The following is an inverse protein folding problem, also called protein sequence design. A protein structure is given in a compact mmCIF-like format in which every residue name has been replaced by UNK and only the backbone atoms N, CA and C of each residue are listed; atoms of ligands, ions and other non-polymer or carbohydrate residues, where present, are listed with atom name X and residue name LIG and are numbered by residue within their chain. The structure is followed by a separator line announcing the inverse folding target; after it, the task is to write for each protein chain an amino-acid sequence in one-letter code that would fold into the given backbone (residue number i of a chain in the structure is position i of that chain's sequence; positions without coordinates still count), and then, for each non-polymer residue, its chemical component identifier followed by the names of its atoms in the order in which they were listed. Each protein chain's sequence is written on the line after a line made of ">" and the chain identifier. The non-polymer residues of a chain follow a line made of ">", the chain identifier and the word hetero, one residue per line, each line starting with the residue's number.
data_IF_920648345557
#
_entry.id   IF_920648345557
#
_cell.length_a   1.000
_cell.length_b   1.000
_cell.length_c   1.000
_cell.angle_alpha   90.00
_cell.angle_beta   90.00
_cell.angle_gamma   90.00
#
_symmetry.space_group_name_H-M   'P 1'
#
loop_
_entity.id
_entity.type
_entity.pdbx_description
1 polymer ?
#
# COMPACT_ATOMS: atom_id res chain seq x y z
N UNK A 1 -5.78 47.99 75.15
CA UNK A 1 -5.11 47.49 75.82
C UNK A 1 -5.59 45.97 76.75
N UNK A 2 -6.06 44.73 75.44
CA UNK A 2 -4.99 43.70 75.37
C UNK A 2 -5.40 42.76 76.40
N UNK A 3 -6.38 42.08 76.26
CA UNK A 3 -6.55 40.81 76.45
C UNK A 3 -7.19 39.81 75.44
N UNK A 4 -6.84 39.71 74.12
CA UNK A 4 -8.07 38.92 73.49
C UNK A 4 -6.91 37.31 72.55
N UNK A 5 -7.29 36.56 73.44
CA UNK A 5 -7.49 35.06 72.23
C UNK A 5 -6.46 34.09 72.72
N UNK A 6 -6.77 33.70 73.87
CA UNK A 6 -5.91 32.49 74.31
C UNK A 6 -6.92 30.89 73.69
N UNK A 7 -7.06 30.76 72.65
CA UNK A 7 -8.07 29.80 71.96
C UNK A 7 -7.41 29.56 70.65
N UNK A 8 -6.21 29.50 70.13
CA UNK A 8 -5.82 28.93 68.80
C UNK A 8 -4.47 28.20 68.37
N UNK A 9 -4.88 27.09 67.84
CA UNK A 9 -3.87 26.67 67.14
C UNK A 9 -3.14 25.16 68.05
N UNK A 10 -3.97 24.11 68.32
CA UNK A 10 -3.73 22.75 68.46
C UNK A 10 -3.26 22.63 66.71
N UNK A 11 -2.25 22.88 65.93
CA UNK A 11 -1.24 22.48 65.64
C UNK A 11 -0.12 22.30 65.66
N UNK A 12 0.84 21.03 64.99
CA UNK A 12 2.12 21.05 65.08
C UNK A 12 2.76 20.04 66.33
N UNK A 13 2.75 19.09 66.23
CA UNK A 13 3.88 18.06 65.34
C UNK A 13 3.97 16.11 65.47
N UNK A 14 3.80 15.85 64.23
CA UNK A 14 4.46 14.65 64.72
C UNK A 14 5.53 14.45 64.85
N UNK A 15 6.32 14.02 65.68
CA UNK A 15 7.55 13.81 65.86
C UNK A 15 8.38 13.79 64.71
N UNK A 16 9.54 14.68 64.26
CA UNK A 16 9.83 14.30 63.09
C UNK A 16 10.49 12.76 62.68
N UNK A 17 10.48 11.92 63.05
CA UNK A 17 10.64 10.90 62.94
C UNK A 17 9.62 9.90 63.12
N UNK A 18 8.57 10.54 62.98
CA UNK A 18 7.41 9.51 62.70
C UNK A 18 6.60 10.15 61.29
N UNK A 19 7.27 11.17 61.16
CA UNK A 19 7.14 11.85 59.81
C UNK A 19 7.58 11.30 58.57
N UNK A 20 9.34 11.25 58.84
CA UNK A 20 10.03 10.62 58.18
C UNK A 20 9.69 9.16 57.38
N UNK A 21 9.35 8.29 59.07
CA UNK A 21 9.12 6.83 58.64
C UNK A 21 7.59 6.49 58.23
N UNK A 22 6.53 7.15 58.31
CA UNK A 22 5.73 7.41 57.46
C UNK A 22 5.80 7.86 55.79
N UNK A 23 6.38 8.98 55.69
CA UNK A 23 6.96 9.29 54.37
C UNK A 23 7.44 8.26 53.42
N UNK A 24 8.86 7.47 54.52
CA UNK A 24 9.57 6.22 53.98
C UNK A 24 8.81 5.23 53.63
N UNK A 25 7.48 4.60 54.49
CA UNK A 25 6.40 3.64 54.48
C UNK A 25 5.43 3.97 53.33
N UNK A 26 5.20 5.15 53.45
CA UNK A 26 4.28 5.43 52.26
C UNK A 26 5.09 5.31 50.81
N UNK A 27 6.39 5.71 50.80
CA UNK A 27 7.38 5.60 49.22
C UNK A 27 7.38 4.21 48.83
N UNK A 28 7.56 2.93 50.22
CA UNK A 28 8.23 1.85 49.96
C UNK A 28 6.46 1.17 49.59
N UNK A 29 5.44 1.32 49.90
CA UNK A 29 3.83 1.16 49.33
C UNK A 29 3.54 2.04 48.22
N UNK A 30 3.86 2.84 48.10
CA UNK A 30 3.59 3.41 46.58
C UNK A 30 4.70 2.50 45.52
N UNK A 31 5.82 3.04 45.75
CA UNK A 31 6.40 1.71 44.84
C UNK A 31 6.22 0.45 44.40
N UNK A 32 5.31 0.09 45.57
CA UNK A 32 4.95 -1.82 45.78
C UNK A 32 3.35 -1.85 45.08
N UNK A 33 2.62 -0.76 45.26
CA UNK A 33 1.45 -0.91 44.90
C UNK A 33 1.46 -0.44 42.89
N UNK A 34 2.15 0.45 42.59
CA UNK A 34 2.00 1.46 41.62
C UNK A 34 3.42 0.84 40.58
N UNK A 35 4.44 -0.29 41.24
CA UNK A 35 5.44 -0.57 40.79
C UNK A 35 6.52 0.50 40.59
N UNK A 36 7.88 0.31 40.16
CA UNK A 36 8.69 1.41 39.96
C UNK A 36 8.02 1.74 37.92
N UNK A 37 6.91 2.76 38.26
CA UNK A 37 6.80 3.27 37.10
C UNK A 37 8.23 4.13 36.50
N UNK A 38 8.57 3.77 36.16
CA UNK A 38 9.81 3.93 35.49
C UNK A 38 9.09 4.76 34.05
N UNK A 39 9.14 5.97 33.98
CA UNK A 39 7.83 6.99 32.99
C UNK A 39 8.23 6.06 31.76
N UNK A 40 9.35 5.67 30.78
CA UNK A 40 9.58 4.70 29.61
C UNK A 40 8.77 3.56 29.74
N UNK A 41 7.95 2.75 30.42
CA UNK A 41 7.28 1.59 30.37
C UNK A 41 6.21 1.77 29.72
N UNK A 42 5.51 3.18 30.37
CA UNK A 42 4.36 3.96 30.45
C UNK A 42 4.52 4.71 29.30
N UNK A 43 5.08 4.90 28.20
CA UNK A 43 5.36 5.71 27.30
C UNK A 43 5.35 5.02 25.86
N UNK A 44 6.45 3.80 26.74
CA UNK A 44 6.05 2.29 25.35
C UNK A 44 4.93 2.08 25.07
N UNK A 45 4.12 1.47 26.16
CA UNK A 45 2.74 1.11 26.49
C UNK A 45 2.28 2.03 25.36
N UNK A 46 1.71 3.27 25.40
CA UNK A 46 1.31 4.06 24.65
C UNK A 46 1.62 4.47 23.34
N UNK A 47 2.83 4.58 22.99
CA UNK A 47 3.12 4.25 21.90
C UNK A 47 3.31 3.29 20.68
N UNK A 48 3.14 2.10 21.56
CA UNK A 48 2.91 0.53 20.60
C UNK A 48 1.10 0.57 20.67
N UNK A 49 0.76 1.02 21.49
CA UNK A 49 -0.93 1.68 21.32
C UNK A 49 -1.47 2.20 20.33
N UNK A 50 -0.63 4.12 20.36
CA UNK A 50 -0.73 5.05 19.17
C UNK A 50 -0.32 4.29 18.05
N UNK A 51 0.80 3.45 17.81
CA UNK A 51 1.39 2.97 16.38
C UNK A 51 0.85 1.95 15.81
N UNK A 52 -0.02 1.04 16.93
CA UNK A 52 -1.28 0.43 16.29
C UNK A 52 -2.18 0.46 16.09
N UNK A 53 -2.59 1.67 16.25
CA UNK A 53 -4.35 2.51 15.44
C UNK A 53 -4.11 2.20 13.73
N UNK A 54 -5.12 1.85 13.28
CA UNK A 54 -5.17 1.72 11.62
C UNK A 54 -4.50 3.39 10.96
N UNK A 55 -4.89 4.47 11.23
CA UNK A 55 -4.34 5.75 10.69
C UNK A 55 -2.26 5.80 10.58
N UNK A 56 -1.65 5.18 11.50
CA UNK A 56 -0.32 5.21 11.47
C UNK A 56 0.02 3.92 10.53
N UNK A 57 -0.57 2.63 10.12
CA UNK A 57 -0.13 1.47 9.29
C UNK A 57 -0.33 1.79 7.95
N UNK A 58 1.07 1.55 7.40
CA UNK A 58 1.28 2.43 6.36
C UNK A 58 1.17 0.41 5.19
N UNK A 59 -0.27 0.80 4.15
CA UNK A 59 -0.02 0.08 3.00
C UNK A 59 0.87 -0.28 1.98
N UNK A 60 1.43 0.45 1.83
CA UNK A 60 2.81 -0.04 0.75
C UNK A 60 3.16 -1.57 0.54
N UNK A 61 2.69 -1.81 -0.24
CA UNK A 61 3.45 -3.40 -0.90
C UNK A 61 4.19 -2.84 -1.57
N UNK A 62 5.68 -3.31 -0.89
CA UNK A 62 6.75 -3.28 -1.95
C UNK A 62 6.76 -4.65 -2.90
N UNK A 63 6.26 -5.32 -2.79
CA UNK A 63 6.39 -6.82 -3.86
C UNK A 63 5.37 -6.25 -5.14
N UNK A 64 4.78 -5.64 -5.06
CA UNK A 64 3.89 -4.45 -6.33
C UNK A 64 5.04 -3.77 -6.85
N UNK A 65 5.68 -3.06 -5.71
CA UNK A 65 6.74 -1.72 -6.85
C UNK A 65 7.76 -2.54 -7.65
N UNK A 66 8.34 -3.58 -6.76
CA UNK A 66 9.48 -4.48 -7.22
C UNK A 66 8.84 -4.78 -8.70
N UNK A 67 7.11 -5.33 -8.85
CA UNK A 67 7.14 -5.81 -10.08
C UNK A 67 6.98 -4.99 -10.82
N UNK A 68 6.46 -3.81 -10.79
CA UNK A 68 6.04 -2.43 -11.53
C UNK A 68 7.92 -2.72 -11.87
N UNK A 69 8.69 -2.05 -11.51
CA UNK A 69 10.04 -1.75 -11.75
C UNK A 69 10.30 -2.53 -12.35
N UNK A 70 10.54 -3.87 -12.13
CA UNK A 70 10.67 -5.09 -13.87
C UNK A 70 9.85 -4.88 -14.49
N UNK A 71 8.37 -4.68 -14.81
CA UNK A 71 7.62 -4.68 -15.74
C UNK A 71 8.27 -2.96 -16.65
N UNK A 72 8.69 -1.93 -15.93
CA UNK A 72 9.00 -0.85 -16.66
C UNK A 72 10.36 -1.50 -17.19
N UNK A 73 11.16 -1.69 -16.74
CA UNK A 73 12.60 -2.56 -17.79
C UNK A 73 12.23 -3.44 -18.81
N UNK A 74 11.52 -4.22 -18.72
CA UNK A 74 10.92 -5.48 -19.64
C UNK A 74 10.38 -4.49 -20.30
N UNK A 75 9.40 -3.82 -20.48
CA UNK A 75 8.64 -3.18 -21.57
C UNK A 75 9.53 -2.41 -22.28
N UNK A 76 10.93 -1.62 -22.34
CA UNK A 76 11.54 -1.15 -22.72
C UNK A 76 12.63 -2.10 -24.06
N UNK A 77 12.84 -3.01 -23.49
CA UNK A 77 13.11 -5.00 -24.22
C UNK A 77 11.91 -5.63 -25.17
N UNK A 78 11.10 -5.51 -24.67
CA UNK A 78 9.86 -6.23 -25.55
C UNK A 78 9.24 -5.42 -26.38
N UNK A 79 9.23 -3.77 -26.21
CA UNK A 79 8.70 -2.64 -26.93
C UNK A 79 9.81 -2.77 -28.28
N UNK A 80 11.11 -2.76 -28.29
CA UNK A 80 12.25 -3.50 -29.18
C UNK A 80 11.98 -4.56 -29.99
N UNK A 81 12.14 -5.41 -29.07
CA UNK A 81 11.61 -6.68 -29.60
C UNK A 81 10.23 -6.82 -30.19
N UNK A 82 9.05 -6.43 -30.35
CA UNK A 82 8.16 -6.58 -30.32
C UNK A 82 7.95 -5.81 -31.92
N UNK A 83 8.57 -4.36 -31.71
CA UNK A 83 8.41 -3.67 -33.36
C UNK A 83 9.36 -4.52 -34.26
N UNK A 84 10.56 -5.27 -33.68
CA UNK A 84 11.04 -6.43 -34.89
C UNK A 84 10.77 -7.11 -35.47
N UNK A 85 10.34 -7.98 -34.26
CA UNK A 85 9.22 -8.93 -34.95
C UNK A 85 8.31 -8.71 -35.91
N UNK A 86 7.43 -7.34 -35.46
CA UNK A 86 6.53 -6.92 -36.25
C UNK A 86 7.47 -7.10 -37.53
N UNK A 87 7.81 -6.41 -37.79
CA UNK A 87 8.20 -5.90 -39.45
C UNK A 87 8.99 -7.05 -40.45
N UNK A 88 9.52 -8.03 -39.04
CA UNK A 88 10.03 -9.54 -40.36
C UNK A 88 9.02 -10.42 -40.77
N UNK A 89 7.66 -10.18 -39.80
CA UNK A 89 6.47 -10.63 -40.06
C UNK A 89 5.41 -10.12 -41.06
N UNK A 90 5.60 -8.76 -41.38
CA UNK A 90 5.20 -7.99 -42.02
C UNK A 90 4.34 -8.89 -43.34
N UNK A 91 5.39 -9.51 -44.13
CA UNK A 91 4.98 -10.09 -45.30
C UNK A 91 4.59 -12.08 -44.86
N UNK A 92 4.61 -12.31 -43.82
CA UNK A 92 3.69 -13.60 -43.50
C UNK A 92 2.50 -13.98 -42.47
N UNK A 93 2.33 -12.19 -41.91
CA UNK A 93 1.42 -12.27 -41.92
C UNK A 93 0.10 -11.71 -42.61
N UNK A 94 -1.52 -12.41 -42.37
CA UNK A 94 -2.25 -11.78 -43.12
C UNK A 94 -2.32 -10.50 -42.91
N UNK A 95 -3.16 -9.53 -43.85
CA UNK A 95 -3.28 -7.86 -43.90
C UNK A 95 -3.95 -7.68 -42.60
N UNK A 96 -4.93 -8.04 -42.27
CA UNK A 96 -5.65 -8.20 -41.20
C UNK A 96 -5.11 -7.91 -40.31
N UNK A 97 -4.43 -8.85 -40.05
CA UNK A 97 -3.73 -9.28 -38.22
C UNK A 97 -2.39 -8.53 -38.16
N UNK A 98 -2.04 -8.03 -39.66
CA UNK A 98 -0.91 -6.88 -39.73
C UNK A 98 -1.29 -5.88 -38.95
N UNK A 99 -2.35 -5.29 -39.65
CA UNK A 99 -3.05 -3.77 -39.07
C UNK A 99 -3.24 -4.18 -36.93
N UNK A 100 -4.29 -5.26 -36.88
CA UNK A 100 -4.42 -5.33 -36.23
C UNK A 100 -3.49 -5.28 -34.58
N UNK A 101 -2.88 -6.01 -34.98
CA UNK A 101 -1.29 -6.47 -34.17
C UNK A 101 -0.53 -5.02 -34.13
N UNK A 102 -0.37 -4.51 -35.10
CA UNK A 102 0.40 -3.25 -35.13
C UNK A 102 -0.88 -1.77 -34.34
N UNK A 103 -1.60 -1.95 -34.77
CA UNK A 103 -2.48 -1.41 -33.66
C UNK A 103 -2.85 -1.47 -32.10
N UNK A 104 -2.66 -2.84 -31.74
CA UNK A 104 -2.24 -3.53 -30.64
C UNK A 104 -1.05 -3.10 -29.93
N UNK A 105 -0.06 -3.07 -30.55
CA UNK A 105 1.50 -2.92 -30.13
C UNK A 105 1.16 -1.14 -29.80
N UNK A 106 1.01 -0.54 -30.78
CA UNK A 106 0.47 0.71 -30.81
C UNK A 106 -0.28 1.19 -29.32
N UNK A 107 -1.34 0.71 -28.91
CA UNK A 107 -1.91 1.28 -27.82
C UNK A 107 -1.04 0.85 -26.69
N UNK A 108 -0.59 -0.39 -26.82
CA UNK A 108 0.56 -1.01 -25.36
C UNK A 108 1.05 0.03 -25.53
N UNK A 109 2.10 0.65 -26.06
CA UNK A 109 2.82 1.93 -25.92
C UNK A 109 2.29 3.36 -25.60
N UNK A 110 1.23 3.28 -25.52
CA UNK A 110 0.88 4.83 -24.94
C UNK A 110 -0.16 4.16 -23.05
N UNK A 111 -0.51 3.06 -23.41
CA UNK A 111 -1.04 2.86 -22.08
C UNK A 111 -0.38 2.18 -21.29
N UNK A 112 0.65 1.33 -21.19
CA UNK A 112 1.30 0.79 -20.81
C UNK A 112 2.41 1.54 -19.81
N UNK A 113 2.84 2.97 -20.32
CA UNK A 113 3.60 3.66 -19.16
C UNK A 113 2.82 4.46 -18.39
N UNK A 114 1.41 5.08 -19.18
CA UNK A 114 0.33 5.52 -18.02
C UNK A 114 0.17 4.67 -16.97
N UNK A 115 -0.73 2.96 -17.14
CA UNK A 115 -0.15 2.17 -16.27
C UNK A 115 0.23 1.71 -15.32
N UNK A 116 1.88 1.73 -15.77
CA UNK A 116 2.80 1.82 -14.25
C UNK A 116 3.07 3.20 -13.67
N UNK A 117 2.82 4.09 -14.02
CA UNK A 117 3.08 5.64 -13.54
C UNK A 117 1.61 5.23 -12.25
N UNK A 118 0.57 4.94 -12.50
CA UNK A 118 -0.86 5.30 -11.72
C UNK A 118 -0.13 3.88 -10.68
N UNK A 119 -0.20 2.50 -11.11
CA UNK A 119 0.50 1.55 -10.05
C UNK A 119 1.58 1.78 -9.26
N UNK A 120 2.77 2.76 -9.39
CA UNK A 120 3.92 2.88 -8.76
C UNK A 120 2.92 4.16 -7.90
N UNK A 121 2.51 5.14 -8.51
CA UNK A 121 1.76 6.56 -7.98
C UNK A 121 0.57 6.04 -6.37
N UNK A 122 0.23 5.22 -6.94
CA UNK A 122 -1.32 4.21 -5.60
C UNK A 122 -0.29 3.48 -4.85
N UNK A 123 0.94 3.08 -5.10
CA UNK A 123 1.62 2.29 -3.97
C UNK A 123 2.30 3.39 -2.84
N UNK A 124 2.99 4.49 -3.56
CA UNK A 124 2.93 5.31 -2.69
C UNK A 124 1.94 6.08 -1.89
N UNK A 125 1.34 6.93 -2.42
CA UNK A 125 0.32 7.22 -2.14
C UNK A 125 -0.86 6.78 -1.24
N UNK A 126 -0.51 5.22 -1.35
CA UNK A 126 -2.11 5.01 -0.60
C UNK A 126 -3.31 5.26 -0.62
N UNK A 127 -3.11 5.68 -1.83
CA UNK A 127 -4.62 6.42 -2.90
C UNK A 127 -5.13 4.92 -3.29
N UNK A 128 -6.27 4.91 -2.87
CA UNK A 128 -7.59 3.92 -3.41
C UNK A 128 -7.98 4.22 -4.65
N UNK A 129 -7.88 5.60 -5.08
CA UNK A 129 -8.58 6.00 -6.42
C UNK A 129 -7.41 5.64 -8.09
N UNK A 130 -6.60 5.82 -7.39
CA UNK A 130 -4.91 5.75 -7.63
C UNK A 130 -5.12 3.95 -8.23
N UNK A 131 -4.97 2.84 -7.54
CA UNK A 131 -5.27 1.60 -7.46
C UNK A 131 -6.75 1.52 -8.10
N UNK A 132 -7.46 1.61 -8.27
CA UNK A 132 -8.42 1.67 -8.92
C UNK A 132 -8.54 1.90 -10.42
N UNK A 133 -7.99 3.17 -10.37
CA UNK A 133 -6.99 3.70 -11.91
C UNK A 133 -6.11 2.54 -12.76
N UNK A 134 -5.28 2.21 -11.92
CA UNK A 134 -4.35 0.91 -12.55
C UNK A 134 -5.28 -0.27 -12.68
N UNK A 135 -6.02 -0.72 -11.64
CA UNK A 135 -6.90 -1.83 -12.07
C UNK A 135 -7.62 -1.65 -13.33
N UNK A 136 -8.42 -0.66 -13.56
CA UNK A 136 -9.21 -0.48 -15.22
C UNK A 136 -8.30 -0.18 -16.19
N UNK A 137 -7.13 0.44 -15.99
CA UNK A 137 -6.13 0.38 -17.35
C UNK A 137 -5.95 -1.21 -17.14
N UNK A 138 -5.33 -1.75 -16.44
CA UNK A 138 -5.06 -3.29 -16.35
C UNK A 138 -5.83 -4.07 -17.29
N UNK A 139 -7.51 -4.25 -16.47
CA UNK A 139 -7.97 -4.90 -17.34
C UNK A 139 -8.70 -4.53 -18.66
N UNK A 140 -8.49 -3.28 -18.58
CA UNK A 140 -8.91 -2.11 -19.67
C UNK A 140 -8.30 -1.36 -20.26
N UNK A 141 -7.75 -1.42 -21.13
CA UNK A 141 -7.61 -1.79 -21.97
C UNK A 141 -6.26 -2.95 -22.01
N UNK A 142 -5.86 -2.82 -21.18
CA UNK A 142 -3.93 -3.92 -21.09
C UNK A 142 -4.10 -5.37 -21.57
N UNK A 143 -5.15 -5.93 -20.34
CA UNK A 143 -5.39 -7.84 -21.06
C UNK A 143 -5.86 -7.60 -22.02
N UNK A 144 -6.87 -6.83 -22.68
CA UNK A 144 -7.92 -7.37 -23.80
C UNK A 144 -6.40 -7.52 -24.75
N UNK A 145 -5.72 -5.63 -24.99
CA UNK A 145 -4.67 -6.32 -26.04
C UNK A 145 -3.41 -7.23 -26.02
N UNK A 146 -2.74 -7.20 -24.86
CA UNK A 146 -2.18 -8.50 -24.69
C UNK A 146 -2.97 -10.07 -24.99
N UNK A 147 -4.08 -10.06 -24.80
CA UNK A 147 -4.69 -11.77 -25.70
C UNK A 147 -4.47 -11.59 -27.10
N UNK A 148 -4.91 -10.26 -27.44
CA UNK A 148 -5.10 -9.73 -28.90
C UNK A 148 -3.72 -10.10 -29.05
N UNK A 149 -2.73 -9.87 -28.67
CA UNK A 149 -0.84 -10.12 -29.17
C UNK A 149 -0.68 -11.46 -28.84
N UNK A 150 -1.12 -12.41 -27.88
CA UNK A 150 -0.69 -13.38 -27.20
C UNK A 150 -1.63 -15.18 -27.77
N UNK A 151 -2.90 -14.72 -27.97
CA UNK A 151 -3.75 -15.14 -28.09
C UNK A 151 -3.59 -16.24 -29.53
N UNK A 152 -3.36 -15.24 -30.89
CA UNK A 152 -3.80 -16.01 -31.98
C UNK A 152 -1.98 -17.06 -32.26
N UNK A 153 -0.71 -16.94 -31.59
CA UNK A 153 0.37 -17.53 -31.66
C UNK A 153 -0.22 -18.99 -31.69
N UNK A 154 -1.26 -19.48 -30.64
CA UNK A 154 -1.74 -21.15 -30.31
C UNK A 154 -2.62 -21.61 -31.67
N UNK A 155 -3.56 -20.81 -32.44
CA UNK A 155 -4.83 -21.00 -33.01
C UNK A 155 -4.13 -20.51 -34.79
N UNK A 156 -3.29 -21.45 -34.69
CA UNK A 156 -2.47 -20.98 -36.60
C UNK A 156 -3.82 -20.62 -37.76
N UNK A 157 -4.71 -21.43 -37.85
CA UNK A 157 -5.55 -21.39 -38.92
C UNK A 157 -5.74 -20.48 -39.80
N UNK A 158 -5.77 -18.95 -39.37
CA UNK A 158 -6.24 -17.44 -39.67
C UNK A 158 -5.09 -16.54 -39.68
N UNK A 159 -3.75 -16.68 -39.59
CA UNK A 159 -3.18 -15.85 -38.98
C UNK A 159 -2.06 -15.66 -40.21
N UNK A 160 -1.38 -16.50 -40.70
CA UNK A 160 -0.51 -17.07 -41.93
C UNK A 160 -0.62 -17.15 -42.97
N UNK A 161 -0.68 -16.12 -43.98
CA UNK A 161 -1.16 -16.08 -45.36
C UNK A 161 -0.12 -17.55 -46.14
N UNK A 162 0.48 -18.06 -45.76
CA UNK A 162 1.06 -19.43 -45.84
C UNK A 162 1.14 -20.19 -45.02
N UNK A 163 0.89 -21.44 -45.66
CA UNK A 163 1.57 -22.81 -44.33
C UNK A 163 2.92 -22.76 -44.40
N UNK A 164 3.92 -22.46 -45.35
CA UNK A 164 4.75 -23.27 -45.89
C UNK A 164 6.53 -22.33 -45.24
N UNK A 165 5.96 -21.44 -44.29
CA UNK A 165 6.65 -20.79 -43.93
C UNK A 165 6.54 -20.61 -42.16
N UNK A 166 5.37 -21.54 -41.67
CA UNK A 166 5.30 -21.30 -40.20
C UNK A 166 6.00 -20.40 -39.18
N UNK A 167 7.34 -20.90 -39.57
CA UNK A 167 8.86 -20.40 -37.72
C UNK A 167 8.88 -19.33 -38.14
N UNK A 168 8.40 -19.15 -39.70
CA UNK A 168 8.52 -17.09 -39.88
C UNK A 168 7.22 -16.26 -39.44
N UNK A 169 6.33 -16.89 -39.61
CA UNK A 169 5.32 -16.16 -39.26
C UNK A 169 4.97 -15.93 -37.99
N UNK A 170 5.29 -17.28 -36.82
CA UNK A 170 4.72 -17.46 -35.93
C UNK A 170 6.50 -18.09 -35.04
N UNK A 171 7.45 -16.99 -35.03
CA UNK A 171 8.59 -17.39 -34.09
C UNK A 171 8.66 -17.26 -32.68
N UNK A 172 8.93 -18.56 -32.11
CA UNK A 172 9.01 -18.95 -30.92
C UNK A 172 9.48 -17.63 -29.81
N UNK A 173 10.23 -16.80 -30.02
CA UNK A 173 10.29 -15.43 -29.66
C UNK A 173 9.22 -14.57 -28.88
N UNK A 174 8.24 -14.37 -30.26
CA UNK A 174 7.31 -13.51 -30.01
C UNK A 174 6.38 -14.60 -29.00
N UNK A 175 6.07 -15.65 -29.23
CA UNK A 175 4.94 -16.26 -28.16
C UNK A 175 5.74 -16.37 -26.52
N UNK A 176 7.32 -16.28 -26.50
CA UNK A 176 7.89 -16.10 -25.15
C UNK A 176 8.17 -14.65 -25.08
N UNK A 177 7.95 -13.56 -25.70
CA UNK A 177 7.65 -12.42 -25.29
C UNK A 177 6.02 -11.78 -24.66
N UNK A 178 5.01 -12.21 -25.24
CA UNK A 178 3.82 -11.83 -25.29
C UNK A 178 3.14 -12.84 -23.71
N UNK A 179 4.00 -13.98 -23.67
CA UNK A 179 3.52 -14.76 -22.90
C UNK A 179 3.90 -14.06 -20.92
N UNK A 180 5.67 -13.80 -21.55
CA UNK A 180 6.48 -13.04 -20.15
C UNK A 180 5.50 -11.81 -19.74
N UNK A 181 5.26 -11.04 -20.88
CA UNK A 181 4.10 -9.29 -20.33
C UNK A 181 2.92 -10.21 -20.08
N UNK A 182 2.15 -11.38 -20.53
CA UNK A 182 0.92 -11.72 -20.06
C UNK A 182 0.95 -12.00 -18.43
N UNK A 183 2.26 -12.69 -18.34
CA UNK A 183 2.27 -12.74 -16.56
C UNK A 183 2.65 -11.96 -15.87
N UNK A 184 3.24 -10.75 -16.66
CA UNK A 184 3.82 -10.04 -15.37
C UNK A 184 2.24 -8.80 -15.42
N UNK A 185 1.27 -9.01 -15.96
CA UNK A 185 0.40 -8.20 -15.79
C UNK A 185 -0.71 -9.14 -15.17
N UNK A 186 -0.51 -10.49 -14.97
CA UNK A 186 -1.46 -11.15 -14.32
C UNK A 186 -0.93 -10.80 -12.67
N UNK A 187 0.26 -11.30 -12.50
CA UNK A 187 0.93 -11.17 -11.40
C UNK A 187 0.33 -9.91 -10.87
N UNK A 188 0.75 -8.55 -11.34
CA UNK A 188 0.46 -7.32 -10.92
C UNK A 188 -1.14 -7.06 -10.86
N UNK A 189 -1.91 -7.44 -11.47
CA UNK A 189 -3.38 -7.75 -10.81
C UNK A 189 -3.63 -8.16 -9.91
N UNK A 190 -3.06 -8.99 -9.44
CA UNK A 190 -3.52 -10.30 -8.29
C UNK A 190 -2.86 -9.38 -7.03
N UNK A 191 -1.73 -8.92 -7.08
CA UNK A 191 -1.22 -8.29 -6.16
C UNK A 191 -1.63 -6.77 -5.92
N UNK A 192 -1.88 -5.59 -6.96
CA UNK A 192 -2.72 -4.77 -6.63
C UNK A 192 -4.20 -5.04 -6.58
N UNK A 193 -4.66 -6.06 -6.78
CA UNK A 193 -6.11 -6.14 -6.09
C UNK A 193 -5.89 -6.19 -4.81
N UNK A 194 -5.28 -7.62 -4.22
CA UNK A 194 -5.07 -7.49 -2.63
C UNK A 194 -4.58 -6.19 -1.68
N UNK A 195 -3.51 -5.57 -2.42
CA UNK A 195 -3.27 -4.17 -2.00
C UNK A 195 -4.74 -3.14 -2.04
N UNK A 196 -5.48 -3.04 -3.12
CA UNK A 196 -6.70 -2.22 -3.19
C UNK A 196 -7.26 -2.40 -2.02
N UNK A 197 -7.53 -4.05 -1.23
CA UNK A 197 -8.23 -4.39 -1.10
C UNK A 197 -8.16 -4.31 0.57
N UNK A 198 -6.70 -4.15 1.42
CA UNK A 198 -5.88 -4.11 2.27
C UNK A 198 -6.75 -2.25 2.50
N UNK A 199 -6.08 -1.28 1.79
CA UNK A 199 -6.16 -0.26 1.74
C UNK A 199 -8.35 0.35 1.99
N UNK A 200 -8.85 -0.56 1.27
CA UNK A 200 -10.15 -0.37 1.21
C UNK A 200 -10.77 -0.47 2.92
N UNK A 201 -10.36 -1.27 3.45
CA UNK A 201 -10.72 -1.91 4.52
C UNK A 201 -9.89 -1.02 5.64
N UNK A 202 -8.58 -0.63 5.56
CA UNK A 202 -7.95 0.48 6.38
C UNK A 202 -9.11 1.26 6.07
N UNK A 203 -9.67 2.46 5.22
CA UNK A 203 -10.48 3.52 5.39
C UNK A 203 -11.20 3.35 6.01
N UNK A 204 -11.65 1.74 6.03
CA UNK A 204 -13.12 1.88 6.82
C UNK A 204 -12.75 2.13 8.11
N UNK A 205 -11.82 1.18 8.50
CA UNK A 205 -10.95 1.16 10.35
C UNK A 205 -11.03 2.27 10.29
N UNK A 206 -10.23 3.34 9.89
CA UNK A 206 -9.81 4.54 10.39
C UNK A 206 -10.86 5.85 9.75
N UNK A 207 -11.87 5.12 8.84
CA UNK A 207 -13.38 6.14 9.39
C UNK A 207 -14.14 6.04 10.58
N UNK A 208 -13.95 4.73 10.45
CA UNK A 208 -14.62 4.04 12.39
C UNK A 208 -14.59 4.86 13.24
N UNK A 209 -13.09 4.78 13.39
CA UNK A 209 -11.89 5.21 14.43
C UNK A 209 -12.49 6.97 14.58
N UNK A 210 -12.52 7.96 13.36
CA UNK A 210 -13.06 9.02 13.40
C UNK A 210 -14.12 9.67 13.86
N UNK A 211 -15.13 8.53 13.13
CA UNK A 211 -16.40 8.98 13.71
C UNK A 211 -16.76 8.21 15.61
N UNK A 212 -16.22 7.73 15.99
CA UNK A 212 -16.02 7.39 17.65
C UNK A 212 -15.30 8.68 18.11
N UNK A 213 -14.18 9.19 18.13
CA UNK A 213 -13.80 10.20 18.52
C UNK A 213 -14.39 11.44 18.41
N UNK A 214 -15.43 11.82 17.30
CA UNK A 214 -15.86 13.14 17.47
C UNK A 214 -17.04 13.04 18.20
N UNK A 215 -17.50 11.17 18.12
CA UNK A 215 -19.04 11.19 19.12
C UNK A 215 -18.97 11.67 20.48
N UNK A 216 -17.51 10.48 20.52
CA UNK A 216 -16.60 10.85 22.25
C UNK A 216 -16.08 12.21 22.86
N UNK A 217 -16.12 12.69 21.74
CA UNK A 217 -15.03 14.18 21.77
C UNK A 217 -13.75 13.64 22.58
N UNK A 218 -13.42 12.20 22.59
CA UNK A 218 -12.05 11.60 22.62
C UNK A 218 -10.95 11.85 21.77
N UNK A 219 -9.81 12.85 21.44
CA UNK A 219 -9.10 13.07 21.01
C UNK A 219 -7.65 12.48 21.40
N UNK A 220 -7.30 11.44 21.42
CA UNK A 220 -6.32 10.24 21.76
C UNK A 220 -4.92 11.21 21.35
N UNK A 221 -4.97 11.92 20.75
CA UNK A 221 -4.08 13.12 20.26
C UNK A 221 -3.20 13.83 20.53
N UNK A 222 -4.28 14.38 22.00
CA UNK A 222 -4.17 15.28 22.48
C UNK A 222 -4.00 14.87 24.10
N UNK A 223 -2.81 15.22 24.41
CA UNK A 223 -2.21 15.34 26.16
C UNK A 223 -3.34 15.47 26.66
N UNK A 224 -3.60 14.53 28.08
CA UNK A 224 -4.52 15.17 29.11
C UNK A 224 -4.42 16.25 29.46
N UNK A 225 -3.21 16.98 29.89
CA UNK A 225 -3.54 18.34 30.05
C UNK A 225 -4.53 19.35 29.03
N UNK A 226 -4.58 18.91 28.44
CA UNK A 226 -5.66 19.43 27.51
C UNK A 226 -7.60 18.89 27.45
N UNK A 227 -7.65 18.10 28.34
CA UNK A 227 -8.73 17.37 27.85
C UNK A 227 -10.58 17.99 28.98
N UNK A 228 -9.68 18.88 30.00
CA UNK A 228 -10.74 19.29 30.95
C UNK A 228 -10.58 20.53 31.10
N UNK A 229 -11.20 21.24 29.41
CA UNK A 229 -11.54 23.32 29.97
C UNK A 229 -12.98 23.17 29.16
#
# INVERSE_FOLDING_TARGET
>A
MEELTRENSSTNLLPENVSNMLEGTMNKASKTLFGNVETKKSYHIYDNTLSSLPVNKSQSSLSLQMLLYFDAIFFIVWSIASIVIIIRRAGYLNDAWYVILTAACALFFIINPARIYLGYMANITESLPHIASFLFLSIFPTVVVALIAFLPNFFPDSICQTEADDFRCRPYANTLAQGIQVSFLIAEIILSYRAGRRMSRHREETADLYHFMDVTKMDPLLPDSKKFH
#
